data_IF_150814039823
#
_entry.id   IF_150814039823
#
_cell.length_a   1.000
_cell.length_b   1.000
_cell.length_c   1.000
_cell.angle_alpha   90.00
_cell.angle_beta   90.00
_cell.angle_gamma   90.00
#
_symmetry.space_group_name_H-M   'P 1'
#
loop_
_entity.id
_entity.type
_entity.pdbx_description
1 polymer ?
#
# COMPACT_ATOMS: atom_id res chain seq x y z
N UNK A 1 10.79 1.50 -18.22
CA UNK A 1 10.54 0.08 -18.50
C UNK A 1 11.67 -0.89 -18.98
N UNK A 2 11.14 -2.07 -19.30
CA UNK A 2 12.08 -2.81 -19.66
C UNK A 2 12.73 -2.41 -21.44
N UNK A 3 12.11 -1.92 -21.85
CA UNK A 3 12.64 -0.82 -23.19
C UNK A 3 13.27 0.23 -22.95
N UNK A 4 14.16 0.33 -21.59
CA UNK A 4 14.76 1.41 -21.37
C UNK A 4 14.09 3.04 -21.50
N UNK A 5 12.61 3.05 -21.56
CA UNK A 5 12.22 4.04 -22.19
C UNK A 5 11.50 5.05 -21.00
N UNK A 6 11.64 5.98 -20.59
CA UNK A 6 10.86 6.44 -19.21
C UNK A 6 9.47 6.70 -19.66
N UNK A 7 8.90 6.12 -18.83
CA UNK A 7 7.53 6.27 -18.51
C UNK A 7 6.56 6.46 -17.59
N UNK A 8 5.38 6.98 -17.36
CA UNK A 8 4.73 7.61 -16.36
C UNK A 8 3.73 6.36 -15.93
N UNK A 9 2.91 6.17 -14.73
CA UNK A 9 1.97 5.31 -14.69
C UNK A 9 0.97 6.01 -13.65
N UNK A 10 -0.34 5.65 -13.91
CA UNK A 10 -1.13 6.71 -13.39
C UNK A 10 -2.26 6.04 -13.14
N UNK A 11 -3.23 6.00 -12.51
CA UNK A 11 -4.78 5.60 -12.01
C UNK A 11 -5.53 6.40 -12.55
N UNK A 12 -6.49 5.71 -13.00
CA UNK A 12 -7.51 6.61 -13.71
C UNK A 12 -8.90 5.98 -12.89
N UNK A 13 -9.30 7.17 -11.86
CA UNK A 13 -10.74 7.21 -11.43
C UNK A 13 -11.35 7.76 -11.31
N UNK A 14 -12.44 7.93 -11.36
CA UNK A 14 -13.65 8.91 -10.48
C UNK A 14 -14.69 8.70 -9.78
N UNK A 15 -15.79 9.37 -9.68
CA UNK A 15 -16.42 8.95 -8.68
C UNK A 15 -17.47 7.29 -8.52
N UNK A 16 -16.88 6.58 -9.57
CA UNK A 16 -17.26 5.27 -9.07
C UNK A 16 -16.24 4.16 -8.65
N UNK A 17 -15.10 4.33 -8.64
CA UNK A 17 -13.77 4.45 -7.87
C UNK A 17 -12.86 4.09 -8.86
N UNK A 18 -11.71 3.48 -8.53
CA UNK A 18 -10.64 3.32 -9.66
C UNK A 18 -11.13 2.35 -10.96
N UNK A 19 -10.96 2.60 -12.15
CA UNK A 19 -11.27 1.42 -13.15
C UNK A 19 -9.98 0.85 -14.10
N UNK A 20 -8.39 1.57 -14.19
CA UNK A 20 -7.79 1.37 -14.91
C UNK A 20 -6.65 2.05 -14.48
N UNK A 21 -5.22 1.64 -14.93
CA UNK A 21 -3.69 1.86 -14.96
C UNK A 21 -3.09 2.21 -16.21
N UNK A 22 -2.83 3.76 -16.44
CA UNK A 22 -2.33 4.32 -17.77
C UNK A 22 -0.77 4.19 -17.40
N UNK A 23 0.08 3.35 -18.92
CA UNK A 23 1.04 3.62 -19.36
C UNK A 23 1.44 4.67 -20.16
N UNK A 24 2.10 5.63 -20.07
CA UNK A 24 2.32 6.37 -20.49
C UNK A 24 3.72 6.95 -20.76
N UNK A 25 4.30 6.75 -21.77
CA UNK A 25 5.32 6.84 -23.02
C UNK A 25 5.76 8.41 -22.59
N UNK A 26 7.15 9.11 -21.92
CA UNK A 26 6.94 10.27 -21.31
C UNK A 26 7.43 10.87 -22.67
N UNK A 27 8.18 10.66 -23.43
CA UNK A 27 8.72 11.27 -24.97
C UNK A 27 8.01 11.69 -25.58
N UNK A 28 6.88 10.60 -26.15
CA UNK A 28 5.60 10.63 -27.26
C UNK A 28 4.12 10.44 -26.96
N UNK A 29 4.60 10.84 -25.53
CA UNK A 29 3.02 10.76 -24.62
C UNK A 29 1.97 9.88 -25.45
N UNK A 30 2.49 9.03 -25.87
CA UNK A 30 1.48 7.77 -26.41
C UNK A 30 0.92 6.85 -25.09
N UNK A 31 0.08 6.08 -24.74
CA UNK A 31 -0.41 5.41 -24.10
C UNK A 31 -1.23 4.14 -24.18
N UNK A 32 -1.35 3.35 -22.94
CA UNK A 32 -1.40 2.35 -22.68
C UNK A 32 -2.56 1.87 -21.89
N UNK A 33 -3.56 1.72 -21.87
CA UNK A 33 -4.29 1.33 -20.78
C UNK A 33 -4.70 -0.18 -20.19
N UNK A 34 -4.78 -0.63 -18.86
CA UNK A 34 -4.81 -1.97 -18.16
C UNK A 34 -5.85 -1.66 -17.23
N UNK A 35 -7.24 -2.41 -17.85
CA UNK A 35 -7.90 -2.53 -16.58
C UNK A 35 -7.79 -3.05 -15.40
N UNK A 36 -8.12 -2.82 -14.27
CA UNK A 36 -8.18 -3.24 -12.97
C UNK A 36 -8.92 -4.51 -12.97
N UNK A 37 -7.92 -5.90 -12.55
CA UNK A 37 -8.41 -7.18 -12.87
C UNK A 37 -8.89 -7.51 -11.57
N UNK A 38 -9.89 -6.42 -11.33
CA UNK A 38 -11.01 -6.91 -9.94
C UNK A 38 -12.09 -5.52 -9.63
N UNK A 39 -13.08 -5.77 -9.58
CA UNK A 39 -14.50 -4.84 -9.83
C UNK A 39 -13.77 -3.91 -9.51
N UNK A 40 -14.01 -2.30 -10.03
CA UNK A 40 -13.86 -1.27 -8.71
C UNK A 40 -15.21 -1.13 -8.26
N UNK A 41 -14.84 -0.62 -6.84
CA UNK A 41 -15.41 0.26 -5.87
C UNK A 41 -15.19 1.13 -5.58
N UNK A 42 -15.68 2.13 -4.62
CA UNK A 42 -15.69 3.53 -4.48
C UNK A 42 -14.35 3.56 -3.70
N UNK A 43 -13.44 2.89 -3.79
CA UNK A 43 -12.15 3.82 -3.14
C UNK A 43 -10.79 3.82 -4.15
N UNK A 44 -10.01 4.59 -3.76
CA UNK A 44 -9.08 5.38 -4.69
C UNK A 44 -7.94 4.63 -4.31
N UNK A 45 -7.20 4.31 -5.06
CA UNK A 45 -5.55 4.41 -4.53
C UNK A 45 -4.78 5.73 -4.22
N UNK A 46 -4.74 5.89 -3.03
CA UNK A 46 -4.44 6.88 -2.70
C UNK A 46 -2.62 7.17 -2.31
N UNK A 47 -2.34 5.59 -2.14
CA UNK A 47 -1.37 5.23 -1.86
C UNK A 47 -0.95 4.31 -2.89
N UNK A 48 0.63 5.01 -3.19
CA UNK A 48 1.28 3.27 -4.63
C UNK A 48 2.62 3.65 -4.38
N UNK A 49 3.33 2.80 -4.41
CA UNK A 49 4.75 2.88 -4.37
C UNK A 49 5.63 2.14 -5.70
N UNK A 50 6.37 2.95 -6.58
CA UNK A 50 7.49 2.04 -7.23
C UNK A 50 8.34 1.90 -6.64
N UNK A 51 8.67 0.59 -6.59
CA UNK A 51 9.71 -0.04 -5.69
C UNK A 51 10.99 0.21 -7.03
N UNK A 52 12.32 -0.39 -5.54
CA UNK A 52 13.75 -0.60 -6.53
C UNK A 52 13.39 -1.33 -7.11
N UNK A 53 13.20 -1.98 -7.81
CA UNK A 53 12.87 -3.31 -8.63
C UNK A 53 12.08 -2.86 -10.30
N UNK A 54 11.60 -1.49 -9.51
CA UNK A 54 10.43 -0.88 -10.78
C UNK A 54 9.40 -1.68 -11.08
N UNK A 55 8.74 -1.83 -9.99
CA UNK A 55 7.26 -2.51 -9.69
C UNK A 55 6.33 -1.37 -9.27
N UNK A 56 5.59 -1.49 -9.75
CA UNK A 56 4.50 -0.32 -9.20
C UNK A 56 4.01 -1.36 -8.08
N UNK A 57 3.26 -0.91 -6.92
CA UNK A 57 2.02 -1.34 -5.96
C UNK A 57 1.84 -0.80 -5.90
N UNK A 58 0.00 -0.90 -5.39
CA UNK A 58 -0.72 -0.30 -4.95
C UNK A 58 -2.01 -1.27 -4.00
N UNK A 59 -2.65 -0.37 -2.99
CA UNK A 59 -3.38 -1.65 -2.21
C UNK A 59 -5.11 -0.83 -1.72
N UNK A 60 -5.84 -0.92 -2.97
CA UNK A 60 -7.03 -0.25 -2.75
C UNK A 60 -8.37 -1.15 -3.92
N UNK A 61 -9.57 -1.12 -3.13
CA UNK A 61 -10.60 -1.74 -3.81
C UNK A 61 -10.53 -3.26 -2.70
N UNK A 62 -10.30 -3.19 -1.38
CA UNK A 62 -9.82 -4.49 -1.12
C UNK A 62 -9.31 -5.50 -1.53
N UNK A 63 -7.81 -4.92 -2.77
CA UNK A 63 -6.76 -6.05 -3.10
C UNK A 63 -5.56 -5.00 -2.80
N UNK A 64 -4.92 -6.15 -2.72
CA UNK A 64 -3.16 -5.48 -2.99
C UNK A 64 -2.77 -5.97 -4.50
N UNK A 65 -1.66 -5.52 -5.19
CA UNK A 65 -1.70 -5.61 -6.27
C UNK A 65 -0.27 -5.42 -6.59
N UNK A 66 0.35 -5.75 -7.48
CA UNK A 66 1.39 -5.22 -8.66
C UNK A 66 1.35 -5.57 -10.17
N UNK A 67 1.95 -4.45 -10.44
CA UNK A 67 1.91 -4.16 -11.83
C UNK A 67 3.63 -4.32 -12.38
N UNK A 68 3.76 -5.10 -13.42
CA UNK A 68 4.93 -4.81 -13.92
C UNK A 68 5.29 -3.95 -15.17
N UNK A 69 5.79 -3.10 -15.42
CA UNK A 69 5.61 -2.32 -16.55
C UNK A 69 6.60 -2.54 -17.48
N UNK A 70 7.48 -3.35 -17.44
CA UNK A 70 7.93 -4.66 -17.86
C UNK A 70 7.45 -5.68 -19.01
N UNK A 71 6.56 -6.40 -18.22
CA UNK A 71 5.97 -7.24 -18.47
C UNK A 71 4.12 -6.66 -19.44
N UNK A 72 4.17 -5.51 -18.91
CA UNK A 72 2.98 -4.80 -19.12
C UNK A 72 1.39 -5.39 -18.59
N UNK A 73 1.59 -6.07 -17.35
CA UNK A 73 0.30 -6.73 -16.45
C UNK A 73 0.78 -7.15 -15.35
N UNK A 74 -0.44 -6.80 -14.82
CA UNK A 74 -0.74 -6.84 -13.27
C UNK A 74 -0.14 -8.65 -12.87
N UNK A 75 0.96 -8.39 -12.57
CA UNK A 75 1.75 -9.20 -11.75
C UNK A 75 1.17 -10.87 -10.31
N UNK A 76 1.05 -9.69 -9.22
CA UNK A 76 0.11 -10.30 -8.61
C UNK A 76 -1.19 -9.51 -8.27
N UNK A 77 -2.06 -10.07 -7.60
CA UNK A 77 -3.47 -9.55 -6.84
C UNK A 77 -3.75 -10.37 -5.40
N UNK A 78 -3.89 -10.25 -4.69
CA UNK A 78 -4.92 -10.46 -3.07
C UNK A 78 -5.79 -9.89 -2.54
N UNK A 79 -7.04 -10.61 -2.75
CA UNK A 79 -7.93 -9.85 -1.85
C UNK A 79 -7.47 -9.78 -0.46
N UNK A 80 -7.82 -8.44 0.22
CA UNK A 80 -7.67 -8.72 1.20
C UNK A 80 -9.05 -8.37 2.43
N UNK A 81 -9.30 -7.59 3.95
CA UNK A 81 -10.09 -7.59 4.39
C UNK A 81 -10.57 -6.21 3.69
N UNK A 82 -12.05 -5.95 3.52
CA UNK A 82 -12.38 -4.24 3.19
C UNK A 82 -11.58 -3.37 3.64
N UNK A 83 -10.34 -2.85 3.05
CA UNK A 83 -9.23 -1.91 3.29
C UNK A 83 -8.60 -1.00 2.06
N UNK A 84 -7.99 0.25 2.45
CA UNK A 84 -7.29 0.68 0.88
C UNK A 84 -6.10 1.14 1.83
N UNK A 85 -4.79 1.63 1.03
CA UNK A 85 -3.36 2.09 1.85
C UNK A 85 -3.71 3.36 1.35
N UNK A 86 -3.33 4.03 2.89
CA UNK A 86 -2.90 5.49 3.32
C UNK A 86 -1.67 5.62 2.84
N UNK A 87 -0.80 4.46 3.32
CA UNK A 87 0.82 4.59 3.02
C UNK A 87 1.48 3.50 2.89
N UNK A 88 2.80 3.45 1.91
CA UNK A 88 3.33 2.12 1.50
C UNK A 88 5.11 3.03 1.47
N UNK A 89 5.37 1.45 2.14
CA UNK A 89 6.77 1.56 1.81
C UNK A 89 7.61 0.36 1.16
N UNK A 90 8.57 0.15 1.19
CA UNK A 90 9.58 -0.84 0.69
C UNK A 90 10.48 -0.93 1.38
N UNK A 91 10.94 -1.92 2.33
CA UNK A 91 12.28 -1.68 2.85
C UNK A 91 13.26 -2.48 2.54
N UNK A 92 14.36 -2.68 3.42
CA UNK A 92 15.43 -2.81 2.96
C UNK A 92 15.87 -4.14 2.31
N UNK A 93 15.11 -4.98 2.66
CA UNK A 93 14.89 -6.48 2.23
C UNK A 93 13.93 -6.67 0.99
N UNK A 94 13.69 -5.27 0.24
CA UNK A 94 12.61 -5.36 -0.81
C UNK A 94 11.36 -5.97 -0.37
N UNK A 95 10.99 -5.83 1.26
CA UNK A 95 9.50 -5.81 1.45
C UNK A 95 8.85 -4.62 1.22
N UNK A 96 7.07 -5.15 0.58
CA UNK A 96 6.67 -3.97 0.58
C UNK A 96 5.40 -3.95 1.44
N UNK A 97 5.01 -2.88 2.50
CA UNK A 97 4.43 -2.93 3.54
C UNK A 97 3.44 -1.76 3.12
N UNK A 98 2.21 -1.80 3.78
CA UNK A 98 1.00 -1.06 3.52
C UNK A 98 0.19 -1.01 4.34
N UNK A 99 0.20 0.02 4.68
CA UNK A 99 -0.92 0.59 6.25
C UNK A 99 -2.05 1.17 5.27
N UNK A 100 -3.21 0.92 5.95
CA UNK A 100 -4.56 0.70 5.49
C UNK A 100 -6.06 1.59 6.12
N UNK A 101 -6.71 2.41 5.68
CA UNK A 101 -8.06 2.75 6.26
C UNK A 101 -8.91 1.71 6.31
N UNK A 102 -10.27 1.93 7.09
CA UNK A 102 -10.51 2.70 8.29
C UNK A 102 -9.90 2.32 9.44
N UNK A 103 -9.63 0.75 9.82
CA UNK A 103 -9.46 0.33 11.08
C UNK A 103 -7.45 0.10 11.15
N UNK A 104 -6.83 0.43 10.70
CA UNK A 104 -5.68 0.51 10.89
C UNK A 104 -5.16 -1.22 10.53
N UNK A 105 -5.28 -1.60 9.78
CA UNK A 105 -4.88 -2.78 8.64
C UNK A 105 -3.23 -2.53 8.37
N UNK A 106 -2.80 -3.28 8.76
CA UNK A 106 -1.22 -3.85 7.94
C UNK A 106 -1.12 -5.13 7.33
N UNK A 107 -0.35 -4.93 6.07
CA UNK A 107 -0.37 -5.91 5.09
C UNK A 107 1.47 -5.79 4.02
N UNK A 108 1.89 -7.36 4.21
CA UNK A 108 3.44 -7.16 3.82
C UNK A 108 3.45 -7.98 2.56
N UNK A 109 3.87 -7.71 1.47
CA UNK A 109 4.48 -8.78 0.47
C UNK A 109 5.89 -8.90 0.08
N UNK A 110 6.30 -9.86 0.16
CA UNK A 110 7.25 -10.31 -0.54
C UNK A 110 7.75 -10.78 -1.91
N UNK A 111 8.60 -9.80 -2.84
CA UNK A 111 8.42 -10.04 -4.28
C UNK A 111 9.44 -11.03 -4.94
N UNK A 112 10.25 -10.89 -3.51
CA UNK A 112 11.70 -11.80 -4.30
C UNK A 112 10.69 -14.15 -3.89
N UNK A 113 9.86 -13.85 -2.73
CA UNK A 113 9.76 -15.09 -2.53
C UNK A 113 7.89 -15.58 -2.81
N UNK A 114 7.43 -14.57 -2.88
CA UNK A 114 5.71 -14.65 -3.25
C UNK A 114 5.60 -14.45 -2.15
N UNK A 115 5.98 -14.58 -1.39
CA UNK A 115 4.52 -14.69 0.23
C UNK A 115 4.33 -13.32 0.33
N UNK A 116 3.02 -13.07 0.82
CA UNK A 116 1.75 -12.49 1.34
C UNK A 116 1.59 -12.47 2.51
N UNK A 117 1.29 -11.76 3.17
CA UNK A 117 0.91 -11.66 5.00
C UNK A 117 0.05 -10.50 5.06
N UNK A 118 -1.39 -10.72 5.56
CA UNK A 118 -2.16 -9.81 5.88
C UNK A 118 -2.47 -9.71 7.44
N UNK A 119 -1.84 -9.00 7.94
CA UNK A 119 -1.91 -9.10 9.23
C UNK A 119 -3.61 -8.63 9.78
N UNK A 120 -4.52 -8.21 8.96
CA UNK A 120 -5.90 -7.86 9.44
C UNK A 120 -5.29 -6.47 9.97
N UNK A 121 -6.52 -5.92 10.74
CA UNK A 121 -6.95 -4.75 11.81
C UNK A 121 -5.88 -4.91 13.29
N UNK A 122 -5.32 -4.33 12.73
CA UNK A 122 -4.02 -4.45 14.36
C UNK A 122 -3.70 -3.72 15.25
N UNK A 123 -4.58 -2.85 15.17
CA UNK A 123 -4.82 -1.58 16.13
C UNK A 123 -6.28 -1.27 16.08
N UNK A 124 -7.01 -1.29 17.11
CA UNK A 124 -8.39 -0.92 17.10
C UNK A 124 -8.98 0.75 18.33
N UNK A 125 -9.22 1.57 17.28
CA UNK A 125 -10.02 2.72 18.09
C UNK A 125 -11.42 2.92 17.57
N UNK A 126 -12.11 3.44 18.54
CA UNK A 126 -13.55 3.99 18.35
C UNK A 126 -13.83 4.80 17.21
N UNK A 127 -12.84 5.02 16.48
CA UNK A 127 -13.44 6.18 14.76
C UNK A 127 -12.06 5.51 14.19
N UNK A 128 -12.44 6.29 12.87
CA UNK A 128 -11.87 5.48 11.83
C UNK A 128 -9.98 6.49 11.43
N UNK A 129 -9.37 5.48 11.49
CA UNK A 129 -7.95 5.79 11.62
C UNK A 129 -7.15 6.21 10.23
N UNK A 130 -6.58 6.70 10.17
CA UNK A 130 -5.83 7.04 8.81
C UNK A 130 -4.07 6.77 9.19
N UNK A 131 -4.09 5.68 8.89
CA UNK A 131 -1.84 5.58 9.17
C UNK A 131 -1.95 6.02 7.90
N UNK A 132 -1.36 7.43 7.72
CA UNK A 132 -0.53 8.18 6.86
C UNK A 132 1.18 7.84 6.44
N UNK A 133 1.53 7.10 8.09
CA UNK A 133 2.56 6.90 7.78
C UNK A 133 2.91 5.54 8.23
N UNK A 134 4.00 4.43 6.91
CA UNK A 134 4.42 3.39 7.45
C UNK A 134 6.04 3.11 7.30
N UNK A 135 6.87 3.02 7.65
CA UNK A 135 8.35 2.61 7.95
C UNK A 135 8.79 0.99 8.53
N UNK A 136 10.05 0.47 8.31
CA UNK A 136 10.16 -0.60 8.90
C UNK A 136 11.68 -0.26 8.79
N UNK A 137 12.39 -0.98 9.99
CA UNK A 137 14.00 -1.16 10.77
C UNK A 137 14.23 -1.95 10.43
N UNK A 138 15.47 -2.45 10.07
CA UNK A 138 16.31 -3.60 10.43
C UNK A 138 16.27 -4.75 11.39
N UNK A 139 16.02 -4.15 12.25
CA UNK A 139 15.42 -5.31 13.16
C UNK A 139 14.35 -5.97 12.78
N UNK A 140 13.81 -5.31 12.05
CA UNK A 140 12.61 -6.06 11.25
C UNK A 140 10.73 -5.09 12.59
N UNK A 141 11.23 -4.70 12.90
CA UNK A 141 9.88 -3.56 13.06
C UNK A 141 9.70 -3.21 12.22
N UNK A 142 7.72 -2.68 12.29
CA UNK A 142 7.54 -2.13 11.34
C UNK A 142 6.60 -1.03 12.37
N UNK A 143 6.99 0.21 11.83
CA UNK A 143 6.42 1.54 12.50
C UNK A 143 5.50 2.00 12.03
N UNK A 144 4.12 2.44 12.30
CA UNK A 144 2.71 3.47 11.78
C UNK A 144 2.23 4.65 12.48
N UNK A 145 1.66 5.50 12.08
CA UNK A 145 1.27 6.44 12.86
C UNK A 145 -0.21 6.38 12.24
N UNK A 146 -1.13 6.34 12.86
CA UNK A 146 -2.61 6.77 13.19
C UNK A 146 -2.78 8.32 13.62
N UNK A 147 -3.94 8.38 12.95
CA UNK A 147 -4.19 10.07 13.30
C UNK A 147 -5.62 9.97 12.89
N UNK A 148 -6.22 10.98 12.94
CA UNK A 148 -7.80 12.22 13.05
C UNK A 148 -8.22 12.36 14.23
N UNK A 149 -8.74 11.59 15.38
CA UNK A 149 -8.91 12.17 16.30
C UNK A 149 -7.83 12.00 17.58
N UNK A 150 -7.52 11.24 17.30
CA UNK A 150 -6.07 11.30 18.59
C UNK A 150 -4.37 10.79 17.65
N UNK A 151 -3.75 11.18 17.66
CA UNK A 151 -3.18 10.86 16.89
C UNK A 151 -1.92 10.20 18.22
N UNK A 152 -1.12 8.66 17.26
CA UNK A 152 -0.23 7.50 17.94
C UNK A 152 0.79 6.97 16.92
N UNK A 153 1.48 6.80 17.38
CA UNK A 153 2.44 5.93 16.99
C UNK A 153 2.47 4.44 17.35
N UNK A 154 2.78 3.85 16.79
CA UNK A 154 2.75 2.45 17.15
C UNK A 154 3.40 1.00 16.08
N UNK A 155 4.46 0.49 16.84
CA UNK A 155 5.09 -0.86 16.41
C UNK A 155 4.42 -2.05 16.36
N UNK A 156 5.24 -3.02 15.33
CA UNK A 156 4.23 -4.07 15.20
C UNK A 156 5.51 -4.90 14.88
N UNK A 157 5.76 -6.32 15.46
CA UNK A 157 6.56 -7.03 14.73
C UNK A 157 6.02 -8.13 14.32
N UNK A 158 6.35 -8.04 13.20
CA UNK A 158 5.56 -9.01 12.01
C UNK A 158 6.23 -10.81 12.71
N UNK A 159 6.91 -10.73 13.18
CA UNK A 159 7.03 -12.61 13.53
C UNK A 159 6.84 -13.01 14.47
N UNK A 160 5.67 -11.97 15.71
CA UNK A 160 5.43 -12.82 16.94
C UNK A 160 3.51 -11.98 16.78
N UNK A 161 3.63 -10.87 16.19
CA UNK A 161 2.05 -10.09 15.66
C UNK A 161 1.85 -9.25 16.78
N UNK A 162 2.95 -9.17 18.02
CA UNK A 162 3.00 -8.15 19.38
C UNK A 162 2.96 -6.70 18.17
N UNK A 163 2.01 -5.71 18.72
CA UNK A 163 1.45 -4.19 18.47
C UNK A 163 1.60 -3.84 19.71
N UNK A 164 2.64 -2.64 19.74
CA UNK A 164 2.94 -2.00 20.77
C UNK A 164 2.96 -0.25 20.70
N UNK A 165 2.20 0.59 21.72
CA UNK A 165 2.43 2.02 21.80
C UNK A 165 4.24 2.44 21.50
N UNK A 166 4.41 3.72 20.90
CA UNK A 166 5.65 4.11 21.14
C UNK A 166 5.77 5.65 21.87
N UNK A 167 4.26 5.85 21.91
CA UNK A 167 3.92 7.36 22.81
C UNK A 167 2.94 7.20 24.34
N UNK A 168 3.30 7.75 25.07
CA UNK A 168 2.14 7.32 26.40
C UNK A 168 1.13 7.79 25.85
N UNK A 169 0.17 7.35 26.54
CA UNK A 169 -1.59 7.68 26.46
C UNK A 169 -1.69 8.73 26.70
N UNK A 170 -1.17 9.37 27.71
CA UNK A 170 -0.85 10.87 28.23
C UNK A 170 -0.47 12.07 27.08
N UNK A 171 0.52 11.43 26.57
CA UNK A 171 0.86 12.21 25.54
C UNK A 171 0.63 12.11 23.95
N UNK A 172 -0.43 11.52 23.84
CA UNK A 172 -1.47 11.58 22.90
C UNK A 172 -2.42 12.63 22.58
N UNK A 173 -1.76 13.50 21.53
CA UNK A 173 -2.64 14.86 20.91
C UNK A 173 -3.73 14.66 20.12
N UNK A 174 -4.77 15.25 20.47
CA UNK A 174 -5.85 15.78 19.43
C UNK A 174 -5.37 16.52 18.30
#
# INVERSE_FOLDING_TARGET
DGQKRNIVLVWLYDHRGCYALLLVDAETGKSEEFPTPFPYGGDAPYASILSSNNRLYSHFGSHFVEFDPTKRAFTFIRKTVPQMAMSMTEDDNGVIWSATYPQCGIAAYNPKTGEFRDFGHVHKENWAQYPRYIAADDAGWVYFAIGYTRSHILALNPKTGEVKPMIDESERRQ
#
